data_IF_633755522708
#
_entry.id   IF_633755522708
#
_cell.length_a   1.000
_cell.length_b   1.000
_cell.length_c   1.000
_cell.angle_alpha   90.00
_cell.angle_beta   90.00
_cell.angle_gamma   90.00
#
_symmetry.space_group_name_H-M   'P 1'
#
loop_
_entity.id
_entity.type
_entity.pdbx_description
1 polymer ?
#
# COMPACT_ATOMS: atom_id res chain seq x y z
N UNK A 1 -5.52 2.05 -26.31
CA UNK A 1 -5.55 2.57 -25.20
C UNK A 1 -5.73 4.14 -25.34
N UNK A 2 -7.03 4.64 -24.65
CA UNK A 2 -6.63 6.67 -24.93
C UNK A 2 -6.12 7.06 -23.76
N UNK A 3 -5.36 7.78 -23.47
CA UNK A 3 -3.90 7.75 -22.45
C UNK A 3 -4.80 9.10 -21.79
N UNK A 4 -5.91 9.60 -22.11
CA UNK A 4 -6.66 10.70 -21.67
C UNK A 4 -8.18 10.65 -20.41
N UNK A 5 -8.25 8.79 -20.91
CA UNK A 5 -9.61 8.53 -20.50
C UNK A 5 -9.08 7.32 -19.07
N UNK A 6 -8.75 7.82 -18.09
CA UNK A 6 -8.31 7.22 -16.79
C UNK A 6 -9.52 7.00 -16.16
N UNK A 7 -9.24 5.80 -15.79
CA UNK A 7 -10.12 4.72 -15.01
C UNK A 7 -9.86 3.56 -13.92
N UNK A 8 -9.99 2.88 -13.11
CA UNK A 8 -9.90 2.19 -12.22
C UNK A 8 -9.00 0.89 -13.17
N UNK A 9 -10.07 0.71 -14.22
CA UNK A 9 -9.67 -0.14 -15.09
C UNK A 9 -8.20 0.01 -16.30
N UNK A 10 -8.15 1.10 -16.45
CA UNK A 10 -7.27 1.62 -17.39
C UNK A 10 -5.75 1.54 -16.80
N UNK A 11 -5.70 1.82 -15.60
CA UNK A 11 -4.49 1.92 -14.09
C UNK A 11 -4.59 0.18 -14.49
N UNK A 12 -5.05 -0.34 -14.01
CA UNK A 12 -5.11 -2.05 -13.80
C UNK A 12 -4.52 -2.98 -15.36
N UNK A 13 -5.10 -2.28 -16.73
CA UNK A 13 -4.51 -2.70 -17.57
C UNK A 13 -3.18 -1.70 -18.00
N UNK A 14 -2.84 -0.93 -17.32
CA UNK A 14 -0.72 -0.10 -17.69
C UNK A 14 -0.27 -1.38 -16.67
N UNK A 15 -0.78 -2.22 -15.50
CA UNK A 15 0.13 -2.92 -14.77
C UNK A 15 -0.62 -4.51 -15.54
N UNK A 16 -0.60 -4.75 -16.28
CA UNK A 16 -1.34 -5.67 -17.24
C UNK A 16 -2.28 -6.75 -16.20
N UNK A 17 -3.47 -6.45 -15.65
CA UNK A 17 -3.96 -7.31 -14.76
C UNK A 17 -5.22 -6.76 -15.15
N UNK A 18 -5.99 -6.02 -15.99
CA UNK A 18 -7.17 -5.70 -16.77
C UNK A 18 -7.78 -6.16 -18.12
N UNK A 19 -6.34 -6.90 -18.61
CA UNK A 19 -6.72 -7.71 -20.27
C UNK A 19 -6.10 -8.64 -20.44
N UNK A 20 -6.35 -9.33 -21.77
CA UNK A 20 -5.79 -10.59 -22.49
C UNK A 20 -4.44 -10.83 -22.47
N UNK A 21 -3.68 -10.54 -21.43
CA UNK A 21 -1.98 -10.45 -21.81
C UNK A 21 -1.38 -9.33 -22.08
N UNK A 22 -1.62 -8.17 -22.51
CA UNK A 22 -1.04 -7.02 -22.45
C UNK A 22 0.09 -7.37 -21.26
N UNK A 23 1.73 -6.93 -22.08
CA UNK A 23 2.48 -6.76 -21.01
C UNK A 23 2.26 -5.23 -20.55
N UNK A 24 2.80 -5.04 -19.40
CA UNK A 24 2.21 -3.91 -18.63
C UNK A 24 3.20 -2.71 -18.91
N UNK A 25 2.55 -1.40 -18.86
CA UNK A 25 3.08 -0.26 -19.94
C UNK A 25 3.53 1.06 -18.45
N UNK A 26 4.95 0.85 -18.04
CA UNK A 26 5.19 1.46 -17.61
C UNK A 26 5.07 3.07 -17.39
N UNK A 27 5.42 3.89 -18.58
CA UNK A 27 5.20 5.01 -19.05
C UNK A 27 3.95 5.61 -19.41
N UNK A 28 3.51 4.66 -19.32
CA UNK A 28 1.32 5.02 -19.55
C UNK A 28 0.78 4.82 -18.15
N UNK A 29 1.17 3.79 -18.02
CA UNK A 29 1.26 4.07 -16.08
C UNK A 29 1.23 5.86 -15.11
N UNK A 30 2.53 5.98 -15.38
CA UNK A 30 3.05 7.35 -14.90
C UNK A 30 2.23 8.45 -15.77
N UNK A 31 1.78 8.74 -16.90
CA UNK A 31 1.06 9.51 -17.71
C UNK A 31 -0.07 9.82 -16.72
N UNK A 32 -0.92 8.31 -16.45
CA UNK A 32 -2.36 7.98 -15.89
C UNK A 32 -2.33 8.50 -14.65
N UNK A 33 -1.32 8.33 -13.48
CA UNK A 33 -1.44 8.84 -12.35
C UNK A 33 -1.30 10.16 -12.10
N UNK A 34 -0.17 11.10 -13.03
CA UNK A 34 -0.20 12.49 -13.23
C UNK A 34 -1.68 13.02 -13.40
N UNK A 35 -2.47 12.23 -14.66
CA UNK A 35 -3.91 12.57 -14.50
C UNK A 35 -4.93 12.63 -13.17
N UNK A 36 -4.57 11.72 -13.27
CA UNK A 36 -5.35 11.14 -12.04
C UNK A 36 -5.25 12.45 -10.66
N UNK A 37 -3.48 12.43 -10.35
CA UNK A 37 -3.22 13.43 -9.38
C UNK A 37 -3.73 14.78 -9.74
N UNK A 38 -4.06 15.36 -11.07
CA UNK A 38 -4.67 16.65 -11.22
C UNK A 38 -6.16 16.81 -10.72
N UNK A 39 -7.03 15.87 -10.55
CA UNK A 39 -8.33 15.62 -10.59
C UNK A 39 -8.81 16.02 -8.65
N UNK A 40 -10.02 16.57 -8.49
CA UNK A 40 -10.57 16.58 -6.70
C UNK A 40 -9.83 14.97 -6.14
N UNK A 41 -9.99 15.44 -5.00
CA UNK A 41 -9.25 14.41 -4.58
C UNK A 41 -10.56 13.18 -4.31
N UNK A 42 -11.57 13.81 -3.96
CA UNK A 42 -12.52 12.82 -4.13
C UNK A 42 -12.67 11.84 -5.25
N UNK A 43 -12.58 12.27 -6.11
CA UNK A 43 -12.57 11.71 -7.81
C UNK A 43 -11.11 10.49 -7.40
N UNK A 44 -9.83 11.07 -7.09
CA UNK A 44 -9.25 10.40 -6.52
C UNK A 44 -9.02 9.23 -6.04
N UNK A 45 -9.66 9.53 -4.53
CA UNK A 45 -9.70 8.36 -4.05
C UNK A 45 -10.98 7.22 -4.75
N UNK A 46 -11.73 7.44 -5.20
CA UNK A 46 -12.99 6.78 -5.87
C UNK A 46 -12.25 5.85 -6.86
N UNK A 47 -11.12 5.94 -7.40
CA UNK A 47 -10.47 5.37 -8.57
C UNK A 47 -9.54 4.63 -7.77
N UNK A 48 -9.05 5.09 -6.92
CA UNK A 48 -8.04 4.27 -6.23
C UNK A 48 -8.48 2.70 -5.25
N UNK A 49 -10.12 3.56 -4.93
CA UNK A 49 -10.13 2.28 -4.16
C UNK A 49 -11.47 1.30 -5.41
N UNK A 50 -11.55 1.85 -6.33
CA UNK A 50 -12.65 0.96 -7.01
C UNK A 50 -11.66 0.08 -7.73
N UNK A 51 -10.33 0.26 -7.58
CA UNK A 51 -9.30 -0.31 -8.24
C UNK A 51 -8.27 -1.48 -7.37
N UNK A 52 -8.42 -1.04 -6.25
CA UNK A 52 -7.87 -1.84 -5.19
C UNK A 52 -9.28 -2.82 -4.63
N UNK A 53 -10.67 -2.15 -4.84
CA UNK A 53 -11.35 -3.66 -4.22
C UNK A 53 -11.57 -4.70 -5.53
N UNK A 54 -11.20 -3.87 -6.91
CA UNK A 54 -11.79 -4.74 -7.57
C UNK A 54 -10.46 -6.03 -8.22
N UNK A 55 -9.00 -5.64 -7.99
CA UNK A 55 -7.95 -5.58 -9.22
C UNK A 55 -7.05 -6.51 -7.76
N UNK A 56 -7.04 -5.96 -6.56
CA UNK A 56 -5.90 -6.20 -5.79
C UNK A 56 -5.16 -7.73 -5.70
N UNK A 57 -6.41 -8.81 -5.72
CA UNK A 57 -5.73 -9.92 -5.97
C UNK A 57 -4.92 -10.49 -7.11
N UNK A 58 -5.10 -9.79 -8.00
CA UNK A 58 -4.39 -10.07 -9.53
C UNK A 58 -3.43 -9.15 -8.93
N UNK A 59 -3.21 -8.06 -8.58
CA UNK A 59 -1.74 -6.83 -8.70
C UNK A 59 -0.73 -7.61 -7.38
N UNK A 60 -1.08 -8.25 -6.51
CA UNK A 60 -0.47 -8.81 -5.73
C UNK A 60 0.00 -10.32 -6.15
N UNK A 61 -0.85 -10.77 -7.02
CA UNK A 61 -0.43 -12.04 -7.93
C UNK A 61 1.12 -11.61 -8.87
N UNK A 62 0.87 -10.69 -9.60
CA UNK A 62 2.06 -10.19 -10.91
C UNK A 62 3.07 -9.49 -9.54
N UNK A 63 2.46 -8.95 -9.02
CA UNK A 63 3.49 -8.56 -7.83
C UNK A 63 4.43 -9.51 -7.42
N UNK A 64 4.09 -11.35 -6.77
CA UNK A 64 4.55 -11.69 -6.51
C UNK A 64 5.50 -12.64 -7.28
N UNK A 65 5.12 -12.52 -9.14
CA UNK A 65 5.65 -13.40 -10.06
C UNK A 65 6.79 -12.54 -10.70
N UNK A 66 6.80 -11.40 -10.11
CA UNK A 66 7.88 -10.21 -11.06
C UNK A 66 9.19 -10.09 -10.67
N UNK A 67 9.89 -10.27 -11.39
CA UNK A 67 11.55 -10.30 -10.93
C UNK A 67 12.03 -8.60 -11.00
N UNK A 68 11.57 -7.76 -11.48
CA UNK A 68 11.27 -6.17 -11.98
C UNK A 68 11.28 -5.60 -10.63
N UNK A 69 12.53 -5.29 -9.83
CA UNK A 69 12.46 -4.67 -7.94
C UNK A 69 11.58 -3.60 -7.78
N UNK A 70 10.91 -2.56 -8.95
CA UNK A 70 10.06 -1.69 -9.08
C UNK A 70 9.53 -1.49 -10.48
N UNK A 71 8.66 -2.37 -10.52
CA UNK A 71 7.74 -1.84 -11.93
C UNK A 71 6.15 -1.53 -11.47
N UNK A 72 5.04 -1.76 -12.96
CA UNK A 72 4.29 -1.09 -12.77
C UNK A 72 3.25 -1.14 -11.79
N UNK A 73 3.35 -2.88 -11.10
CA UNK A 73 2.25 -3.66 -9.75
C UNK A 73 3.24 -2.79 -8.67
N UNK A 74 3.85 -2.28 -8.69
CA UNK A 74 4.89 -2.31 -6.90
C UNK A 74 4.24 -0.80 -6.87
N UNK A 75 4.60 0.05 -7.83
CA UNK A 75 4.29 1.29 -8.41
C UNK A 75 2.89 1.49 -7.82
N UNK A 76 2.02 0.92 -8.60
CA UNK A 76 0.60 -0.05 -8.20
C UNK A 76 -0.31 0.22 -7.38
N UNK A 77 0.77 -0.70 -6.07
CA UNK A 77 0.25 -1.28 -4.89
C UNK A 77 0.84 -0.12 -3.96
N UNK A 78 1.75 0.89 -3.95
CA UNK A 78 2.31 1.90 -3.06
C UNK A 78 1.42 3.25 -3.29
N UNK A 79 0.20 3.46 -4.46
CA UNK A 79 0.04 4.26 -4.48
C UNK A 79 -1.67 3.86 -3.74
N UNK A 80 -2.05 2.54 -4.01
CA UNK A 80 -2.98 2.22 -3.17
C UNK A 80 -2.81 1.86 -1.43
N UNK A 81 -1.78 1.61 -1.15
CA UNK A 81 -1.48 1.31 0.03
C UNK A 81 -2.21 2.25 1.23
N UNK A 82 -2.88 3.16 0.51
CA UNK A 82 -3.63 4.17 2.28
C UNK A 82 -4.52 3.50 1.84
N UNK A 83 -5.42 3.10 1.00
CA UNK A 83 -6.58 2.53 0.88
C UNK A 83 -7.23 1.40 2.26
N UNK A 84 -8.66 1.23 2.87
CA UNK A 84 -8.78 0.25 3.55
C UNK A 84 -8.69 -1.94 3.14
N UNK A 85 -9.03 -1.19 1.86
CA UNK A 85 -8.79 -2.51 0.65
C UNK A 85 -7.50 -3.46 1.12
N UNK A 86 -6.88 -2.51 0.79
CA UNK A 86 -5.23 -2.38 1.16
C UNK A 86 -4.94 -3.30 2.32
N UNK A 87 -4.87 -2.81 3.46
CA UNK A 87 -4.92 -2.68 4.64
C UNK A 87 -5.43 -4.02 5.03
N UNK A 88 -6.89 -4.34 4.60
CA UNK A 88 -8.18 -5.64 4.89
C UNK A 88 -7.32 -6.74 3.95
N UNK A 89 -6.62 -6.51 2.65
CA UNK A 89 -6.18 -7.88 1.67
C UNK A 89 -5.03 -8.06 2.75
N UNK A 90 -4.12 -6.99 3.25
CA UNK A 90 -2.75 -7.99 3.61
C UNK A 90 -3.19 -8.77 5.02
N UNK A 91 -4.39 -8.57 5.69
CA UNK A 91 -4.70 -9.73 6.56
C UNK A 91 -5.20 -10.69 5.72
N UNK A 92 -5.28 -11.13 4.48
CA UNK A 92 -5.73 -12.24 4.25
C UNK A 92 -4.75 -13.24 3.95
N UNK A 93 -4.81 -14.54 4.16
CA UNK A 93 -3.85 -15.49 3.54
C UNK A 93 -3.02 -14.96 2.33
N UNK A 94 -3.62 -14.71 1.13
CA UNK A 94 -3.32 -14.31 0.19
C UNK A 94 -2.27 -13.07 -0.05
N UNK A 95 -2.92 -11.61 0.76
CA UNK A 95 -2.08 -10.85 1.11
C UNK A 95 -0.96 -10.70 1.36
N UNK A 96 -0.90 -11.77 2.78
CA UNK A 96 0.08 -11.70 3.71
C UNK A 96 1.35 -12.23 2.83
N UNK A 97 2.73 -11.52 3.37
CA UNK A 97 3.99 -11.49 3.28
C UNK A 97 4.47 -10.69 1.95
N UNK A 98 4.15 -9.77 1.93
CA UNK A 98 4.38 -9.17 0.75
C UNK A 98 5.86 -8.19 1.16
N UNK A 99 6.05 -7.82 2.44
CA UNK A 99 7.22 -7.37 3.02
C UNK A 99 8.62 -7.85 2.67
N UNK A 100 8.35 -9.29 2.58
CA UNK A 100 9.63 -10.60 2.59
C UNK A 100 9.97 -10.59 1.64
N UNK A 101 8.71 -10.51 0.13
CA UNK A 101 9.11 -10.36 -1.14
C UNK A 101 9.35 -9.19 -1.36
N UNK A 102 9.44 -7.88 -1.02
CA UNK A 102 9.64 -6.65 -1.43
C UNK A 102 11.37 -6.77 -0.91
N UNK A 103 11.56 -7.30 0.30
CA UNK A 103 13.16 -7.47 0.88
C UNK A 103 14.21 -7.98 -0.07
N UNK A 104 13.48 -9.35 -0.22
CA UNK A 104 14.24 -10.49 -1.13
C UNK A 104 14.75 -10.03 -2.42
N UNK A 105 13.97 -9.28 -3.14
CA UNK A 105 13.53 -8.09 -4.15
C UNK A 105 14.68 -7.64 -4.60
N UNK A 106 15.03 -6.71 -3.36
CA UNK A 106 16.03 -5.21 -3.01
C UNK A 106 16.91 -5.82 -3.05
N UNK A 107 17.75 -6.84 -2.40
CA UNK A 107 18.29 -7.57 -1.88
C UNK A 107 18.69 -8.18 -3.01
N UNK A 108 18.61 -9.23 -3.88
CA UNK A 108 18.69 -9.55 -5.08
C UNK A 108 19.14 -9.14 -6.29
N UNK A 109 18.92 -7.71 -6.13
CA UNK A 109 18.84 -6.76 -7.23
C UNK A 109 19.93 -5.30 -6.74
N UNK A 110 20.30 -5.89 -5.94
CA UNK A 110 21.23 -4.28 -4.95
C UNK A 110 22.45 -4.25 -5.86
N UNK A 111 22.96 -4.85 -6.42
CA UNK A 111 24.32 -4.61 -7.44
C UNK A 111 23.57 -3.66 -8.51
N UNK A 112 22.35 -3.80 -9.42
CA UNK A 112 21.75 -2.91 -10.75
C UNK A 112 20.95 -2.02 -10.57
N UNK A 113 20.40 -2.16 -8.86
CA UNK A 113 19.25 -1.03 -8.74
C UNK A 113 19.51 -0.47 -7.06
N UNK A 114 20.16 0.74 -7.22
CA UNK A 114 20.87 1.37 -6.50
C UNK A 114 20.99 2.76 -6.46
N UNK A 115 21.63 3.97 -5.34
CA UNK A 115 21.10 5.07 -5.90
C UNK A 115 22.05 5.26 -6.58
N UNK A 116 23.53 5.18 -7.64
CA UNK A 116 23.95 5.00 -8.54
C UNK A 116 23.75 4.71 -9.81
N UNK A 117 22.45 3.82 -9.98
CA UNK A 117 21.88 3.44 -10.92
C UNK A 117 20.90 3.71 -11.24
N UNK A 118 20.13 4.43 -10.58
CA UNK A 118 18.27 4.59 -10.31
C UNK A 118 18.40 6.11 -9.96
N UNK A 119 17.15 6.85 -10.45
CA UNK A 119 17.06 7.87 -9.95
C UNK A 119 16.62 8.38 -8.72
N UNK A 120 16.44 9.05 -7.78
CA UNK A 120 16.66 9.26 -6.57
C UNK A 120 14.79 9.09 -5.81
N UNK A 121 14.13 10.07 -6.78
CA UNK A 121 12.47 9.93 -6.71
C UNK A 121 12.36 7.85 -6.43
N UNK A 122 13.16 7.32 -7.89
CA UNK A 122 12.60 5.82 -7.87
C UNK A 122 13.41 5.36 -6.70
N UNK A 123 14.31 5.17 -5.77
CA UNK A 123 14.75 5.32 -4.64
C UNK A 123 13.36 5.28 -3.27
N UNK A 124 13.55 6.57 -3.46
CA UNK A 124 12.36 6.91 -2.57
C UNK A 124 11.16 6.12 -2.74
N UNK A 125 10.83 5.74 -3.72
CA UNK A 125 9.45 5.09 -3.99
C UNK A 125 9.27 4.06 -3.50
N UNK A 126 10.47 3.26 -3.83
CA UNK A 126 11.13 2.05 -3.08
C UNK A 126 11.24 1.62 -1.76
N UNK A 127 11.74 2.65 -0.99
CA UNK A 127 11.92 2.45 0.14
C UNK A 127 10.09 2.82 0.70
N UNK A 128 9.67 3.80 0.56
CA UNK A 128 8.57 3.96 1.15
C UNK A 128 7.48 3.07 0.68
N UNK A 129 7.61 2.45 0.00
CA UNK A 129 6.77 1.00 -0.10
C UNK A 129 6.92 0.22 0.65
N UNK A 130 8.37 0.00 0.82
CA UNK A 130 8.98 -1.10 1.91
C UNK A 130 8.64 -0.54 2.92
N UNK A 131 8.54 0.83 3.90
CA UNK A 131 8.40 1.35 4.81
C UNK A 131 6.55 0.82 5.36
N UNK A 132 6.10 1.41 4.06
CA UNK A 132 4.62 0.94 4.27
C UNK A 132 4.18 -0.53 4.44
N UNK A 133 5.02 -0.96 3.55
CA UNK A 133 4.84 -3.07 4.18
C UNK A 133 5.53 -3.42 5.57
N UNK A 134 6.54 -2.70 6.12
CA UNK A 134 6.88 -3.53 7.00
C UNK A 134 6.24 -2.39 8.54
N UNK A 135 5.28 -1.49 8.29
CA UNK A 135 4.48 -0.79 9.55
C UNK A 135 3.30 -2.14 9.46
N UNK A 136 2.70 -2.47 8.45
CA UNK A 136 1.41 -3.07 8.22
C UNK A 136 1.73 -4.72 8.85
N UNK A 137 2.84 -5.15 8.34
CA UNK A 137 3.41 -6.27 8.62
C UNK A 137 4.19 -7.22 8.88
N UNK A 138 5.34 -6.08 9.63
CA UNK A 138 5.97 -6.23 10.70
C UNK A 138 7.23 -7.03 10.05
N UNK A 139 8.29 -7.46 10.33
CA UNK A 139 9.41 -8.37 10.27
C UNK A 139 9.28 -9.57 10.22
N UNK A 140 8.37 -9.98 11.24
CA UNK A 140 8.38 -11.54 11.50
C UNK A 140 8.13 -12.52 10.31
N UNK A 141 8.12 -12.50 9.15
CA UNK A 141 8.52 -12.91 8.09
C UNK A 141 10.02 -12.73 7.31
N UNK A 142 10.56 -12.01 7.72
CA UNK A 142 11.60 -11.71 7.17
C UNK A 142 13.17 -12.59 7.88
N UNK A 143 14.35 -12.99 7.08
CA UNK A 143 15.00 -14.01 7.73
C UNK A 143 16.21 -13.24 8.34
N UNK A 144 16.74 -13.47 9.55
CA UNK A 144 17.61 -12.57 10.40
C UNK A 144 18.71 -12.21 9.08
N UNK A 145 19.01 -13.36 8.68
CA UNK A 145 20.05 -12.88 7.15
C UNK A 145 19.61 -11.63 6.52
N UNK A 146 18.41 -12.01 6.05
CA UNK A 146 17.64 -10.82 4.54
C UNK A 146 17.63 -9.86 5.24
N UNK A 147 16.82 -9.54 6.75
CA UNK A 147 17.35 -8.55 7.46
C UNK A 147 18.90 -7.69 7.73
N UNK A 148 19.22 -8.38 8.28
CA UNK A 148 20.90 -7.81 8.30
C UNK A 148 21.38 -7.44 6.81
N UNK A 149 21.23 -8.00 5.28
CA UNK A 149 21.52 -7.92 4.33
C UNK A 149 21.03 -6.45 3.69
N UNK A 150 19.42 -6.59 4.34
CA UNK A 150 18.76 -5.23 3.78
C UNK A 150 19.58 -3.97 5.03
N UNK A 151 19.48 -3.83 6.27
CA UNK A 151 20.09 -3.32 6.56
C UNK A 151 21.54 -2.72 6.23
N UNK A 152 22.59 -3.29 5.83
CA UNK A 152 24.00 -3.16 5.60
C UNK A 152 23.90 -2.43 3.93
N UNK A 153 22.50 -3.34 3.32
CA UNK A 153 22.76 -2.22 2.35
C UNK A 153 22.33 -0.79 2.36
N UNK A 154 21.08 -0.67 2.94
CA UNK A 154 20.22 0.67 3.57
C UNK A 154 21.01 1.51 4.06
N UNK A 155 21.89 1.16 4.80
CA UNK A 155 23.07 2.21 5.54
C UNK A 155 24.33 2.28 4.50
N UNK A 156 24.56 1.25 3.65
CA UNK A 156 25.44 1.79 1.93
C UNK A 156 25.35 2.81 1.39
N UNK A 157 23.56 3.03 1.17
CA UNK A 157 23.19 3.64 0.28
C UNK A 157 22.91 5.12 0.83
N UNK A 158 22.44 5.37 2.36
CA UNK A 158 22.05 6.58 3.36
C UNK A 158 23.27 7.27 3.21
N UNK A 159 24.47 6.87 3.58
CA UNK A 159 25.95 7.31 3.40
C UNK A 159 26.20 8.22 1.83
N UNK A 160 25.43 7.21 0.91
CA UNK A 160 25.87 8.31 -0.63
C UNK A 160 24.48 9.00 -0.72
N UNK A 161 23.68 9.03 -0.27
CA UNK A 161 22.61 10.05 -0.77
C UNK A 161 22.46 11.47 -0.32
N UNK A 162 21.89 12.31 -0.95
CA UNK A 162 22.33 13.58 0.03
C UNK A 162 20.79 13.30 0.96
N UNK A 163 20.82 14.35 1.83
CA UNK A 163 20.10 14.59 2.73
C UNK A 163 18.41 15.72 1.97
N UNK A 164 17.70 14.53 1.45
CA UNK A 164 16.41 14.85 0.56
C UNK A 164 15.77 13.73 0.95
N UNK A 165 14.11 13.50 0.59
CA UNK A 165 13.16 12.46 0.72
C UNK A 165 13.63 10.99 0.45
N UNK A 166 14.14 10.50 -0.67
CA UNK A 166 14.97 9.41 -0.23
C UNK A 166 15.80 8.69 0.57
N UNK A 167 16.51 9.90 1.08
CA UNK A 167 17.70 9.46 2.82
C UNK A 167 16.40 9.18 3.60
N UNK A 168 14.96 10.54 3.69
CA UNK A 168 14.32 10.11 5.05
C UNK A 168 13.45 8.83 4.57
N UNK A 169 13.22 8.11 3.69
CA UNK A 169 12.31 6.99 3.20
C UNK A 169 13.06 6.05 3.84
N UNK A 170 14.82 5.77 3.40
CA UNK A 170 15.63 4.78 3.97
C UNK A 170 15.88 4.84 5.34
N UNK A 171 15.85 6.01 5.72
CA UNK A 171 16.13 6.01 7.01
C UNK A 171 15.13 5.44 7.57
N UNK A 172 13.87 5.77 7.41
CA UNK A 172 12.45 4.89 7.97
C UNK A 172 12.74 3.53 7.73
N UNK A 173 12.89 2.84 6.83
CA UNK A 173 13.44 1.54 6.89
C UNK A 173 14.01 1.32 7.93
N UNK A 174 14.95 1.70 7.72
CA UNK A 174 16.53 1.25 8.74
C UNK A 174 15.33 1.55 10.53
N UNK A 175 15.10 2.22 11.03
CA UNK A 175 14.24 2.14 12.07
C UNK A 175 13.47 1.72 11.89
N UNK A 176 12.53 0.82 11.51
CA UNK A 176 11.64 -0.25 11.04
C UNK A 176 11.90 -1.88 11.09
N UNK A 177 13.20 -1.62 10.57
CA UNK A 177 14.09 -2.80 11.09
C UNK A 177 14.59 -3.13 12.13
N UNK A 178 14.74 -2.09 12.61
CA UNK A 178 14.92 -1.87 14.36
C UNK A 178 14.37 -2.74 15.24
N UNK A 179 14.84 -3.41 15.94
CA UNK A 179 14.12 -4.26 17.29
C UNK A 179 13.46 -2.81 18.51
N UNK A 180 14.24 -1.92 18.42
CA UNK A 180 13.88 -0.83 19.37
C UNK A 180 12.52 -0.43 20.02
N UNK A 181 12.22 -0.40 21.51
CA UNK A 181 10.44 0.28 21.56
C UNK A 181 10.42 1.39 20.92
N UNK A 182 11.00 2.35 20.88
CA UNK A 182 10.52 3.50 20.47
C UNK A 182 10.28 3.36 19.14
N UNK A 183 10.95 2.87 17.56
CA UNK A 183 10.31 2.62 16.54
C UNK A 183 9.27 1.67 16.52
N UNK A 184 9.27 0.53 17.07
CA UNK A 184 8.21 0.09 17.37
C UNK A 184 7.06 0.78 18.00
N UNK A 185 7.02 1.66 18.81
CA UNK A 185 5.70 2.17 19.36
C UNK A 185 5.62 2.88 17.97
N UNK A 186 6.65 3.83 17.37
CA UNK A 186 5.98 4.76 16.42
C UNK A 186 5.24 3.84 14.79
N UNK A 187 5.78 2.63 14.62
CA UNK A 187 5.57 1.89 13.90
C UNK A 187 4.02 1.67 13.99
N UNK A 188 3.58 1.41 15.61
CA UNK A 188 2.46 0.99 15.62
C UNK A 188 1.33 2.13 15.63
N UNK A 189 1.56 2.98 15.83
CA UNK A 189 1.11 4.07 16.32
C UNK A 189 0.57 4.71 14.37
N UNK A 190 1.19 4.81 13.26
CA UNK A 190 1.39 4.40 11.40
C UNK A 190 0.09 3.81 11.58
N UNK A 191 0.33 2.44 12.13
CA UNK A 191 -0.26 0.73 11.77
C UNK A 191 -1.86 1.22 12.14
N UNK A 192 -2.29 1.79 13.51
CA UNK A 192 -3.26 2.21 13.48
C UNK A 192 -4.08 3.15 13.16
N UNK A 193 -3.43 4.15 12.98
CA UNK A 193 -3.66 5.06 11.61
C UNK A 193 -4.02 4.90 10.50
N UNK A 194 -3.35 3.56 9.73
CA UNK A 194 -4.21 2.80 8.36
C UNK A 194 -5.24 1.60 8.67
N UNK A 195 -4.96 1.04 9.91
CA UNK A 195 -6.01 0.68 10.31
C UNK A 195 -7.34 1.01 10.81
N UNK A 196 -7.22 2.21 11.14
CA UNK A 196 -8.75 3.01 11.84
C UNK A 196 -9.84 2.72 10.56
N UNK A 197 -9.70 2.83 9.98
CA UNK A 197 -11.14 2.43 8.89
C UNK A 197 -11.87 1.11 9.08
N UNK A 198 -11.17 -0.09 9.20
CA UNK A 198 -10.92 -1.30 10.04
C UNK A 198 -11.14 -1.71 11.29
N UNK A 199 -11.22 -0.50 12.31
CA UNK A 199 -11.45 -0.86 13.96
C UNK A 199 -12.31 0.34 14.27
N UNK A 200 -12.08 1.23 13.71
CA UNK A 200 -13.00 2.43 14.19
C UNK A 200 -14.33 2.65 14.12
N UNK A 201 -15.23 2.66 14.34
CA UNK A 201 -16.40 3.47 13.99
C UNK A 201 -16.44 4.54 12.71
N UNK A 202 -16.77 4.49 11.61
CA UNK A 202 -17.09 5.42 10.91
C UNK A 202 -18.23 6.73 10.82
N UNK A 203 -18.86 6.37 12.51
CA UNK A 203 -19.90 6.75 12.20
C UNK A 203 -19.26 8.89 12.82
N UNK A 204 -20.39 9.79 12.37
CA UNK A 204 -19.53 11.40 12.95
C UNK A 204 -19.22 11.32 14.19
N UNK A 205 -18.00 11.87 14.64
CA UNK A 205 -17.88 11.83 16.32
C UNK A 205 -17.80 11.03 17.08
N UNK A 206 -17.66 9.24 16.60
CA UNK A 206 -17.45 8.12 17.03
C UNK A 206 -16.43 8.03 16.81
N UNK A 207 -15.46 6.93 17.99
CA UNK A 207 -14.40 6.71 17.94
C UNK A 207 -14.02 4.92 18.57
N UNK A 208 -15.26 4.93 18.77
CA UNK A 208 -15.20 3.41 19.36
C UNK A 208 -14.47 2.14 18.55
N UNK A 209 -13.98 1.03 19.03
CA UNK A 209 -13.31 0.26 18.20
C UNK A 209 -14.11 -1.22 18.72
N UNK A 210 -15.28 -1.06 19.44
CA UNK A 210 -16.21 -2.19 20.25
C UNK A 210 -17.68 -1.82 20.43
N UNK A 211 -18.52 -2.28 19.93
CA UNK A 211 -19.78 -2.06 20.56
C UNK A 211 -19.97 -1.68 22.27
N UNK A 212 -20.99 -1.68 22.69
CA UNK A 212 -21.82 -1.24 23.85
C UNK A 212 -21.51 -2.15 24.87
N UNK A 213 -22.02 -3.57 24.15
CA UNK A 213 -21.91 -5.25 24.86
C UNK A 213 -20.04 -5.77 25.00
N UNK A 214 -19.71 -5.02 24.44
CA UNK A 214 -18.15 -5.67 24.06
C UNK A 214 -17.89 -6.06 22.99
N UNK A 215 -18.79 -6.52 21.67
CA UNK A 215 -18.81 -7.11 20.94
C UNK A 215 -18.08 -6.52 19.28
N UNK A 216 -18.01 -6.93 18.69
CA UNK A 216 -17.19 -6.59 17.55
C UNK A 216 -18.32 -5.56 16.39
N UNK A 217 -17.52 -4.71 16.09
CA UNK A 217 -18.36 -3.56 15.12
C UNK A 217 -18.60 -4.28 14.02
N UNK A 218 -20.28 -3.49 13.69
CA UNK A 218 -20.53 -4.20 12.49
C UNK A 218 -19.85 -3.78 11.06
N UNK A 219 -19.67 -4.83 10.51
CA UNK A 219 -18.67 -4.56 8.92
C UNK A 219 -19.70 -3.85 7.62
N UNK A 220 -19.53 -2.98 7.09
CA UNK A 220 -20.01 -2.82 5.48
C UNK A 220 -19.99 -3.90 4.98
N UNK A 221 -21.69 -4.04 4.99
CA UNK A 221 -21.82 -5.62 3.99
C UNK A 221 -21.65 -5.42 2.43
N UNK A 222 -21.39 -4.50 1.86
CA UNK A 222 -20.71 -4.22 0.46
C UNK A 222 -18.97 -4.28 0.38
N UNK A 223 -18.54 -3.45 1.26
CA UNK A 223 -16.49 -3.47 1.12
C UNK A 223 -15.68 -4.29 2.21
N UNK A 224 -16.84 -4.80 3.37
CA UNK A 224 -16.23 -4.74 4.77
C UNK A 224 -14.36 -4.12 5.07
N UNK A 225 -14.93 -2.65 4.46
CA UNK A 225 -13.71 -2.07 4.48
C UNK A 225 -13.45 -1.18 5.29
N UNK A 226 -14.86 -0.53 6.06
CA UNK A 226 -15.60 0.34 6.90
C UNK A 226 -16.21 -0.40 8.46
N UNK A 227 -16.26 -0.17 9.44
CA UNK A 227 -16.65 -0.77 10.75
C UNK A 227 -18.15 0.54 11.30
N UNK A 228 -19.23 0.22 11.92
CA UNK A 228 -19.88 0.62 12.56
C UNK A 228 -20.31 -0.22 13.68
N UNK A 229 -20.88 0.77 15.00
CA UNK A 229 -21.56 0.66 16.14
C UNK A 229 -22.69 -1.09 15.66
N UNK A 230 -23.87 0.20 15.07
CA UNK A 230 -24.65 -0.71 14.21
C UNK A 230 -25.70 0.26 13.07
N UNK A 231 -26.12 0.03 12.25
CA UNK A 231 -27.06 0.54 11.27
C UNK A 231 -27.16 2.03 11.37
N UNK A 232 -27.34 2.60 12.56
CA UNK A 232 -27.66 4.19 12.62
C UNK A 232 -26.25 5.06 12.31
N UNK A 233 -25.09 4.70 12.84
CA UNK A 233 -23.86 5.34 12.28
C UNK A 233 -23.53 4.76 10.75
N UNK A 234 -24.06 3.92 10.55
CA UNK A 234 -23.74 3.38 8.91
C UNK A 234 -24.98 4.61 8.06
N UNK A 235 -26.06 4.48 8.43
CA UNK A 235 -26.49 5.62 7.71
C UNK A 235 -26.30 6.57 7.45
N UNK A 236 -25.52 7.08 8.63
CA UNK A 236 -25.04 8.88 9.00
C UNK A 236 -23.76 8.80 8.24
N UNK A 237 -22.97 7.60 8.40
CA UNK A 237 -21.74 7.88 7.20
C UNK A 237 -22.02 7.81 5.61
N UNK A 238 -23.17 7.29 5.34
CA UNK A 238 -23.35 6.80 3.98
C UNK A 238 -23.13 7.84 3.40
N UNK A 239 -23.53 9.14 3.05
CA UNK A 239 -23.29 10.12 2.10
C UNK A 239 -21.85 10.44 1.82
N UNK A 240 -20.86 10.21 2.30
CA UNK A 240 -19.06 9.94 2.27
C UNK A 240 -19.16 8.62 1.80
N UNK A 241 -19.02 7.81 2.77
CA UNK A 241 -18.63 6.13 2.52
C UNK A 241 -19.38 5.86 1.09
N UNK A 242 -20.52 6.08 0.70
CA UNK A 242 -20.95 5.67 -0.94
C UNK A 242 -20.31 5.94 -1.91
N UNK A 243 -19.18 7.01 -2.28
CA UNK A 243 -18.45 6.92 -3.13
C UNK A 243 -16.93 6.18 -3.43
N UNK A 244 -17.17 6.26 -1.75
CA UNK A 244 -15.50 5.13 -2.15
C UNK A 244 -15.87 3.40 -1.84
N UNK A 245 -17.10 2.73 -1.98
CA UNK A 245 -17.81 1.71 -1.14
C UNK A 245 -17.83 0.83 -2.30
N UNK A 246 -16.75 -0.32 -2.74
CA UNK A 246 -17.04 -0.81 -3.94
C UNK A 246 -17.28 -2.38 -2.86
N UNK A 247 -17.47 -3.35 -4.24
CA UNK A 247 -17.86 -4.30 -3.49
C UNK A 247 -16.01 -4.61 -3.72
N UNK A 248 -15.81 -5.54 -2.41
CA UNK A 248 -14.12 -6.15 -3.39
C UNK A 248 -14.45 -7.86 -3.41
N UNK A 249 -13.44 -7.88 -4.22
CA UNK A 249 -13.36 -8.92 -4.93
C UNK A 249 -12.37 -10.85 -3.80
N UNK A 250 -12.36 -10.15 -2.69
CA UNK A 250 -11.71 -10.85 -1.45
C UNK A 250 -12.37 -10.44 -0.49
#
# INVERSE_FOLDING_TARGET
MSYMNVSAESLAECCGVASNGQDAAPDILKIQLGVVQSWPQIEQKRAYHELAAKYMPSLVEKFRTSDVPWGSTAVMLDVISFTPFFVRFLQTSAGQGLSAVQVQRMIASRNSFNPSTQSLHTIAEVCQFLATLLVLEGTEKITADEQKSLEEMLSGWLRSIPPVFASETCERCLTLLSADQESRFMANSVKGMLEKALRQCGGAGCDRETKDDGSALMQCGRCKCAVYCGTQHQKQAWSMHKSICFASSF
#
